data_IF_362435363385
#
_entry.id   IF_362435363385
#
_cell.length_a   1.000
_cell.length_b   1.000
_cell.length_c   1.000
_cell.angle_alpha   90.00
_cell.angle_beta   90.00
_cell.angle_gamma   90.00
#
_symmetry.space_group_name_H-M   'P 1'
#
loop_
_entity.id
_entity.type
_entity.pdbx_description
1 polymer ?
#
# COMPACT_ATOMS: atom_id res chain seq x y z
N UNK A 1 -14.81 2.91 -13.33
CA UNK A 1 -14.49 1.96 -12.58
C UNK A 1 -15.58 2.26 -11.51
N UNK A 2 -16.26 1.25 -10.75
CA UNK A 2 -17.09 1.22 -9.58
C UNK A 2 -16.54 0.18 -8.46
N UNK A 3 -16.23 0.43 -7.46
CA UNK A 3 -16.11 -0.57 -6.83
C UNK A 3 -16.98 -0.60 -5.69
N UNK A 4 -17.18 -1.84 -5.09
CA UNK A 4 -18.15 -2.13 -3.89
C UNK A 4 -17.29 -2.13 -2.73
N UNK A 5 -18.05 -1.48 -1.68
CA UNK A 5 -17.25 -1.04 -0.35
C UNK A 5 -18.06 -1.43 0.63
N UNK A 6 -17.63 -2.24 1.79
CA UNK A 6 -18.13 -1.97 3.05
C UNK A 6 -17.38 -1.33 4.49
N UNK A 7 -18.00 -0.45 4.88
CA UNK A 7 -17.21 0.49 6.21
C UNK A 7 -18.09 0.50 7.35
N UNK A 8 -16.78 -0.45 8.32
CA UNK A 8 -17.47 -0.40 9.76
C UNK A 8 -16.32 0.22 10.45
N UNK A 9 -16.04 1.39 9.93
CA UNK A 9 -15.20 2.60 10.81
C UNK A 9 -16.52 3.45 10.84
N UNK A 10 -16.08 4.36 11.78
CA UNK A 10 -16.77 6.19 12.24
C UNK A 10 -16.36 6.91 11.24
N UNK A 11 -15.45 6.65 10.14
CA UNK A 11 -14.81 7.49 8.88
C UNK A 11 -16.35 7.82 7.83
N UNK A 12 -15.67 8.59 6.76
CA UNK A 12 -15.95 8.92 5.28
C UNK A 12 -15.19 7.84 4.60
N UNK A 13 -15.89 7.50 3.64
CA UNK A 13 -15.43 6.74 2.79
C UNK A 13 -13.91 7.49 1.95
N UNK A 14 -12.98 6.82 1.99
CA UNK A 14 -11.58 7.53 1.21
C UNK A 14 -11.90 8.14 -0.19
N UNK A 15 -11.21 8.96 -0.28
CA UNK A 15 -11.83 9.94 -1.71
C UNK A 15 -10.52 10.78 -1.88
N UNK A 16 -10.59 11.14 -3.01
CA UNK A 16 -9.32 11.54 -4.28
C UNK A 16 -9.46 13.52 -3.13
N UNK A 17 -8.49 13.41 -3.00
CA UNK A 17 -8.37 14.81 -2.23
C UNK A 17 -8.13 16.23 -3.21
N UNK A 18 -7.69 15.21 -4.42
CA UNK A 18 -7.80 16.76 -5.65
C UNK A 18 -8.14 15.83 -7.01
N UNK A 19 -8.64 16.70 -7.61
CA UNK A 19 -9.18 16.25 -9.44
C UNK A 19 -7.79 15.51 -10.21
N UNK A 20 -6.99 14.93 -9.25
CA UNK A 20 -5.95 14.73 -9.92
C UNK A 20 -5.27 14.03 -9.24
N UNK A 21 -5.35 13.46 -8.08
CA UNK A 21 -4.82 12.22 -6.89
C UNK A 21 -4.95 10.87 -7.71
N UNK A 22 -3.66 10.49 -7.65
CA UNK A 22 -3.63 9.14 -8.18
C UNK A 22 -4.68 8.22 -7.24
N UNK A 23 -4.45 8.49 -5.21
CA UNK A 23 -4.54 7.48 -4.68
C UNK A 23 -5.54 8.13 -3.84
N UNK A 24 -6.62 7.60 -2.81
CA UNK A 24 -7.30 8.07 -1.98
C UNK A 24 -6.38 7.57 -0.51
N UNK A 25 -6.67 8.55 0.66
CA UNK A 25 -6.13 8.67 1.87
C UNK A 25 -6.99 7.55 2.90
N UNK A 26 -6.21 6.51 3.50
CA UNK A 26 -6.67 5.27 4.49
C UNK A 26 -6.78 5.90 6.01
N UNK A 27 -7.43 5.69 6.86
CA UNK A 27 -7.58 6.00 7.85
C UNK A 27 -7.59 5.15 9.03
N UNK A 28 -6.85 4.92 10.07
CA UNK A 28 -6.61 4.44 10.84
C UNK A 28 -7.97 3.88 12.16
N UNK A 29 -8.35 2.83 12.01
CA UNK A 29 -9.84 2.33 12.74
C UNK A 29 -9.29 1.51 14.20
N UNK A 30 -8.52 1.80 14.56
CA UNK A 30 -8.00 1.63 15.94
C UNK A 30 -8.76 1.89 17.61
N UNK A 31 -9.37 0.86 18.20
CA UNK A 31 -10.01 1.28 19.21
C UNK A 31 -9.20 2.30 20.19
N UNK A 32 -7.85 2.27 20.91
CA UNK A 32 -7.02 2.78 21.28
C UNK A 32 -6.05 3.38 20.88
N UNK A 33 -5.16 4.52 20.51
CA UNK A 33 -3.60 4.52 20.01
C UNK A 33 -2.39 3.39 20.23
N UNK A 34 -2.12 3.38 19.44
CA UNK A 34 -1.10 2.39 18.92
C UNK A 34 0.62 2.87 18.98
N UNK A 35 0.92 2.96 20.06
CA UNK A 35 2.23 3.41 19.62
C UNK A 35 3.14 2.52 19.22
N UNK A 36 4.26 2.95 18.02
CA UNK A 36 5.32 2.31 17.59
C UNK A 36 6.50 3.03 17.68
N UNK A 37 7.34 2.16 18.91
CA UNK A 37 8.69 2.05 19.30
C UNK A 37 9.94 2.52 17.92
N UNK A 38 10.97 2.50 17.73
CA UNK A 38 11.80 2.23 16.97
C UNK A 38 11.98 0.96 16.31
N UNK A 39 11.96 0.39 15.39
CA UNK A 39 12.01 -0.96 14.21
C UNK A 39 10.84 -1.57 14.92
N UNK A 40 9.90 -1.22 15.51
CA UNK A 40 8.17 -1.81 15.58
C UNK A 40 7.59 -1.72 14.57
N UNK A 41 7.02 -2.69 14.63
CA UNK A 41 5.54 -2.70 13.48
C UNK A 41 4.21 -3.29 14.00
N UNK A 42 3.28 -2.80 13.87
CA UNK A 42 1.80 -3.40 14.19
C UNK A 42 0.90 -3.21 12.68
N UNK A 43 -0.11 -4.40 12.55
CA UNK A 43 -0.93 -4.63 11.56
C UNK A 43 -2.36 -3.05 12.37
N UNK A 44 -2.46 -2.05 11.70
CA UNK A 44 -3.30 -1.51 11.90
C UNK A 44 -5.12 -1.31 11.03
N UNK A 45 -6.17 -2.24 11.61
CA UNK A 45 -6.93 -2.05 10.89
C UNK A 45 -7.73 -0.73 10.32
N UNK A 46 -8.08 -0.49 8.92
CA UNK A 46 -9.13 0.56 8.58
C UNK A 46 -10.65 0.33 8.77
N UNK A 47 -10.80 -0.76 9.22
CA UNK A 47 -12.49 -0.82 9.10
C UNK A 47 -13.26 -1.25 7.94
N UNK A 48 -12.50 -1.15 6.67
CA UNK A 48 -12.74 -0.93 5.52
C UNK A 48 -13.00 -2.21 4.50
N UNK A 49 -13.43 -2.73 3.70
CA UNK A 49 -13.39 -4.26 3.10
C UNK A 49 -14.20 -3.56 1.62
N UNK A 50 -13.47 -4.37 0.86
CA UNK A 50 -13.53 -3.64 -0.71
C UNK A 50 -13.84 -4.85 -1.70
N UNK A 51 -14.42 -4.82 -2.87
CA UNK A 51 -14.82 -5.89 -3.62
C UNK A 51 -14.25 -5.07 -4.96
N UNK A 52 -13.04 -5.26 -5.77
CA UNK A 52 -12.94 -5.09 -6.75
C UNK A 52 -12.69 -6.10 -8.06
N UNK A 53 -13.27 -5.74 -9.00
CA UNK A 53 -13.61 -6.12 -10.43
C UNK A 53 -11.79 -6.84 -10.74
N UNK A 54 -12.38 -8.09 -11.45
CA UNK A 54 -10.84 -8.99 -12.03
C UNK A 54 -10.04 -8.32 -12.66
N UNK A 55 -9.08 -8.73 -12.98
CA UNK A 55 -7.62 -8.04 -13.53
C UNK A 55 -7.59 -6.12 -12.84
N UNK A 56 -7.72 -6.11 -11.77
CA UNK A 56 -7.73 -4.95 -11.05
C UNK A 56 -6.96 -5.61 -9.46
N UNK A 57 -5.72 -4.86 -8.92
CA UNK A 57 -5.58 -4.78 -7.60
C UNK A 57 -5.87 -3.43 -7.20
N UNK A 58 -5.83 -3.34 -5.66
CA UNK A 58 -4.95 -2.11 -4.43
C UNK A 58 -4.15 -2.19 -3.85
N UNK A 59 -3.42 -1.14 -4.44
CA UNK A 59 -1.74 -1.03 -3.61
C UNK A 59 -2.12 0.22 -2.74
N UNK A 60 -1.31 -0.23 -1.57
CA UNK A 60 -1.39 0.44 -0.45
C UNK A 60 -0.27 0.94 -0.49
N UNK A 61 0.18 1.83 -0.19
CA UNK A 61 1.41 2.88 -0.42
C UNK A 61 1.45 4.13 0.69
N UNK A 62 3.01 4.07 1.16
CA UNK A 62 3.10 5.07 2.26
C UNK A 62 2.48 6.11 2.30
N UNK A 63 2.54 7.42 2.45
CA UNK A 63 1.91 8.91 2.37
C UNK A 63 3.69 9.39 2.66
N UNK A 64 3.94 9.86 1.92
CA UNK A 64 5.11 10.87 1.73
C UNK A 64 5.49 11.68 3.18
N UNK A 65 4.56 12.65 3.82
CA UNK A 65 4.73 13.31 4.87
C UNK A 65 5.01 12.49 6.42
N UNK A 66 4.39 11.36 6.17
CA UNK A 66 4.94 10.10 7.37
C UNK A 66 5.79 9.91 7.02
N UNK A 67 6.57 9.26 5.86
CA UNK A 67 7.65 9.29 5.73
C UNK A 67 8.76 9.72 5.54
N UNK A 68 8.68 11.02 5.46
CA UNK A 68 10.00 12.14 5.53
C UNK A 68 9.77 12.99 6.93
N UNK A 69 8.57 12.88 7.56
CA UNK A 69 8.86 13.69 9.04
C UNK A 69 8.89 12.39 10.06
N UNK A 70 8.54 11.79 10.22
CA UNK A 70 8.42 10.53 11.33
C UNK A 70 9.05 9.38 10.95
N UNK A 71 9.62 8.91 9.45
CA UNK A 71 10.13 7.56 9.39
C UNK A 71 8.73 6.65 9.85
N UNK A 72 7.88 6.79 9.23
CA UNK A 72 7.00 5.70 9.35
C UNK A 72 6.70 5.04 7.89
N UNK A 73 6.61 3.90 7.74
CA UNK A 73 6.59 3.04 6.41
C UNK A 73 5.82 2.33 6.40
N UNK A 74 5.15 1.54 5.50
CA UNK A 74 4.15 0.49 5.31
C UNK A 74 5.44 -0.84 4.47
N UNK A 75 5.64 -1.57 5.55
CA UNK A 75 6.47 -3.05 6.01
C UNK A 75 6.45 -3.71 4.07
N UNK A 76 5.78 -3.81 3.74
CA UNK A 76 4.80 -4.79 2.59
C UNK A 76 4.59 -3.72 1.63
N UNK A 77 5.07 -2.32 1.13
CA UNK A 77 4.85 -1.44 0.51
C UNK A 77 5.93 -1.96 -0.97
N UNK A 78 4.83 -1.81 -2.12
CA UNK A 78 3.59 -1.64 -1.56
C UNK A 78 2.36 -2.95 -1.84
N UNK A 79 1.42 -2.84 -1.11
CA UNK A 79 0.60 -3.94 -0.25
C UNK A 79 -0.09 -4.11 -1.19
N UNK A 80 -0.18 -5.73 -1.72
CA UNK A 80 -0.83 -5.83 -3.06
C UNK A 80 -2.77 -6.14 -2.12
N UNK A 81 -3.53 -5.63 -2.58
CA UNK A 81 -5.32 -6.26 -2.34
C UNK A 81 -5.61 -6.75 -3.57
N UNK A 82 -5.82 -7.85 -3.55
CA UNK A 82 -6.56 -8.84 -4.27
C UNK A 82 -7.96 -8.84 -4.78
N UNK A 83 -8.41 -8.95 -6.07
CA UNK A 83 -9.49 -8.61 -6.36
C UNK A 83 -10.95 -9.53 -5.58
N UNK A 84 -10.25 -11.01 -5.55
CA UNK A 84 -10.98 -12.12 -4.35
C UNK A 84 -11.10 -11.63 -2.91
N UNK A 85 -10.00 -10.84 -2.65
CA UNK A 85 -9.89 -10.72 -1.07
C UNK A 85 -11.05 -10.34 -0.91
N UNK A 86 -12.07 -10.33 0.46
CA UNK A 86 -13.10 -9.92 1.60
C UNK A 86 -12.69 -9.48 2.82
N UNK A 87 -11.38 -9.45 3.08
CA UNK A 87 -11.29 -9.43 4.50
C UNK A 87 -10.91 -7.99 4.57
N UNK A 88 -10.66 -7.56 6.09
CA UNK A 88 -10.34 -6.05 6.29
C UNK A 88 -9.09 -5.77 5.72
N UNK A 89 -9.35 -4.66 4.90
CA UNK A 89 -7.62 -3.89 4.40
C UNK A 89 -7.16 -3.79 5.93
N UNK A 90 -6.03 -4.10 5.72
CA UNK A 90 -4.97 -3.98 7.32
C UNK A 90 -3.88 -3.42 6.69
N UNK A 91 -3.26 -2.28 7.47
CA UNK A 91 -1.99 -1.70 6.75
C UNK A 91 -1.07 -2.33 8.17
N UNK A 92 0.62 -3.19 7.62
CA UNK A 92 1.26 -3.48 8.03
C UNK A 92 2.42 -2.13 8.34
N UNK A 93 2.28 -1.23 9.14
CA UNK A 93 3.33 -0.07 9.66
C UNK A 93 4.24 -0.24 10.06
N UNK A 94 5.63 0.18 9.97
CA UNK A 94 6.53 -0.09 10.62
C UNK A 94 7.62 1.53 10.77
N UNK A 95 7.72 1.79 11.82
CA UNK A 95 8.63 2.73 12.52
C UNK A 95 10.05 2.53 12.07
N UNK A 96 10.57 3.51 11.22
CA UNK A 96 12.08 3.38 10.31
C UNK A 96 13.03 4.15 11.59
N UNK A 97 12.53 5.06 12.48
CA UNK A 97 12.73 6.74 12.84
C UNK A 97 13.07 5.89 14.61
N UNK A 98 14.26 6.89 14.92
CA UNK A 98 14.63 6.46 16.37
C UNK A 98 13.42 6.88 17.75
N UNK A 99 12.28 7.84 16.84
CA UNK A 99 11.58 8.03 17.80
C UNK A 99 9.76 7.88 18.25
N UNK A 100 9.40 7.22 19.22
CA UNK A 100 8.17 6.59 19.24
C UNK A 100 7.35 7.43 18.49
N UNK A 101 6.45 6.86 17.55
CA UNK A 101 5.16 7.18 16.79
C UNK A 101 3.91 6.78 16.95
N UNK A 102 3.44 7.51 17.87
CA UNK A 102 1.76 7.15 18.34
C UNK A 102 0.57 7.62 17.13
N UNK A 103 -0.15 6.55 16.24
CA UNK A 103 -0.98 6.33 15.46
C UNK A 103 -2.67 6.46 16.19
N UNK A 104 -3.00 7.39 16.10
CA UNK A 104 -4.57 7.87 17.10
C UNK A 104 -5.45 7.44 15.54
N UNK A 105 -6.66 6.82 16.42
CA UNK A 105 -7.68 6.42 15.53
C UNK A 105 -8.21 8.08 14.43
N UNK A 106 -8.68 7.36 13.31
CA UNK A 106 -8.78 8.46 12.19
C UNK A 106 -7.76 8.91 11.91
N UNK A 107 -6.61 8.59 12.10
CA UNK A 107 -5.52 8.98 11.24
C UNK A 107 -5.06 8.34 9.66
N UNK A 108 -4.95 9.67 8.80
CA UNK A 108 -4.79 9.19 7.96
C UNK A 108 -3.20 8.71 7.49
N UNK A 109 -3.25 7.09 7.32
CA UNK A 109 -1.84 6.47 7.80
C UNK A 109 -1.32 5.41 6.59
N UNK A 110 -2.32 5.63 5.08
CA UNK A 110 -1.52 5.05 4.11
C UNK A 110 -2.41 5.67 3.21
N UNK A 111 -1.94 5.61 2.02
CA UNK A 111 -2.89 5.47 0.74
C UNK A 111 -2.91 4.72 -0.19
N UNK A 112 -4.38 4.23 -0.91
CA UNK A 112 -4.72 3.65 -1.93
C UNK A 112 -4.56 4.09 -3.38
N UNK A 113 -3.87 3.25 -4.27
CA UNK A 113 -4.63 3.71 -5.70
C UNK A 113 -4.97 1.94 -6.02
N UNK A 114 -6.17 1.97 -7.24
CA UNK A 114 -6.43 0.96 -7.67
C UNK A 114 -5.39 1.53 -9.35
N UNK A 115 -4.70 0.10 -9.50
CA UNK A 115 -4.42 -0.47 -10.55
C UNK A 115 -5.06 -1.67 -11.36
N UNK A 116 -5.12 -1.22 -12.60
CA UNK A 116 -4.98 -2.46 -13.40
C UNK A 116 -3.64 -3.28 -13.33
N UNK A 117 -3.85 -4.84 -13.27
CA UNK A 117 -2.99 -5.95 -13.56
C UNK A 117 -3.15 -6.99 -14.98
N UNK A 118 -2.00 -7.63 -15.35
CA UNK A 118 -2.70 -8.55 -16.27
C UNK A 118 -2.42 -10.05 -15.32
N UNK A 119 -2.83 -11.02 -15.75
CA UNK A 119 -2.27 -12.69 -15.21
C UNK A 119 -1.73 -13.30 -16.06
N UNK A 120 0.00 -13.44 -16.29
CA UNK A 120 0.79 -13.77 -16.60
C UNK A 120 0.64 -15.50 -16.99
N UNK A 121 0.35 -16.05 -18.60
CA UNK A 121 1.38 -17.46 -18.50
C UNK A 121 2.49 -17.85 -19.14
N UNK A 122 3.17 -18.58 -18.46
CA UNK A 122 4.13 -18.85 -18.78
C UNK A 122 4.13 -19.88 -19.50
N UNK A 123 5.67 -19.66 -20.27
CA UNK A 123 5.64 -20.44 -21.26
C UNK A 123 7.49 -20.98 -21.14
N UNK A 124 7.47 -21.93 -21.20
CA UNK A 124 9.14 -22.48 -21.15
C UNK A 124 9.95 -22.51 -22.04
N UNK A 125 10.68 -22.35 -22.10
CA UNK A 125 11.88 -22.65 -23.80
C UNK A 125 13.11 -22.36 -23.11
N UNK A 126 13.84 -22.87 -23.95
CA UNK A 126 15.22 -22.64 -23.73
C UNK A 126 16.18 -21.58 -24.01
N UNK A 127 15.65 -21.05 -24.81
CA UNK A 127 16.69 -19.62 -25.12
C UNK A 127 15.86 -18.41 -25.18
N UNK A 128 16.13 -17.63 -24.49
CA UNK A 128 15.46 -15.65 -24.81
C UNK A 128 15.67 -15.40 -25.98
N UNK A 129 15.26 -14.16 -26.42
CA UNK A 129 15.65 -13.20 -27.15
C UNK A 129 16.79 -12.00 -26.54
N UNK A 130 17.62 -11.54 -27.71
CA UNK A 130 18.68 -10.69 -27.45
C UNK A 130 18.04 -9.40 -27.40
N UNK A 131 18.60 -8.95 -26.14
CA UNK A 131 18.24 -7.71 -25.98
C UNK A 131 19.53 -6.47 -25.79
N UNK A 132 19.55 -5.21 -26.18
CA UNK A 132 20.33 -4.13 -26.11
C UNK A 132 20.88 -4.45 -24.23
N UNK A 133 19.85 -4.57 -23.12
CA UNK A 133 19.90 -4.11 -21.79
C UNK A 133 20.76 -5.71 -21.53
N UNK A 134 19.97 -7.44 -22.18
CA UNK A 134 20.42 -8.39 -21.43
C UNK A 134 20.87 -8.94 -20.69
N UNK A 135 21.71 -9.82 -19.78
CA UNK A 135 21.91 -9.55 -18.56
C UNK A 135 21.75 -8.12 -17.30
N UNK A 136 22.15 -7.25 -18.41
CA UNK A 136 22.71 -5.97 -16.90
C UNK A 136 21.41 -5.53 -16.31
N UNK A 137 21.62 -5.98 -14.83
CA UNK A 137 21.12 -5.31 -13.71
C UNK A 137 21.92 -4.65 -12.84
N UNK A 138 21.34 -4.11 -11.76
CA UNK A 138 22.30 -3.42 -10.31
C UNK A 138 22.64 -2.53 -10.56
N UNK A 139 22.72 -1.23 -11.25
CA UNK A 139 23.55 -0.74 -11.83
C UNK A 139 24.28 -0.50 -13.17
N UNK A 140 23.77 -1.33 -14.27
CA UNK A 140 24.41 -1.00 -15.10
C UNK A 140 24.96 0.24 -16.29
N UNK A 141 24.41 0.44 -15.89
CA UNK A 141 24.48 2.37 -16.55
C UNK A 141 25.09 3.45 -15.73
N UNK A 142 25.65 3.36 -14.52
CA UNK A 142 25.81 4.19 -13.26
C UNK A 142 27.28 3.84 -12.72
N UNK A 143 28.04 4.74 -12.77
CA UNK A 143 29.23 4.46 -11.79
C UNK A 143 29.00 4.99 -11.02
N UNK A 144 27.93 4.34 -9.55
CA UNK A 144 28.37 4.16 -8.07
C UNK A 144 27.83 3.07 -7.42
#
# INVERSE_FOLDING_TARGET
>A
MKIRIVNHSAHPLPAYETLASAGMDLRANNEEPVVLASLERAMIPTGLYIELPDGYEAQIRPRSGLAAKYGITILNSPGTIDADYRGEIRIILVNLSREPFTINRGERIAQMIVSRHEQAEWVEVEELNHTERGAGGFGHTGLH
#
